data_IF_774281836076
#
_entry.id   IF_774281836076
#
_cell.length_a   1.000
_cell.length_b   1.000
_cell.length_c   1.000
_cell.angle_alpha   90.00
_cell.angle_beta   90.00
_cell.angle_gamma   90.00
#
_symmetry.space_group_name_H-M   'P 1'
#
loop_
_entity.id
_entity.type
_entity.pdbx_description
1 polymer ?
#
# COMPACT_ATOMS: atom_id res chain seq x y z
N UNK A 1 -67.13 16.88 43.27
CA UNK A 1 -65.96 15.68 43.49
C UNK A 1 -65.94 15.74 41.56
N UNK A 2 -65.40 16.44 41.16
CA UNK A 2 -64.73 16.01 39.80
C UNK A 2 -63.51 15.95 39.50
N UNK A 3 -63.01 14.21 39.32
CA UNK A 3 -61.63 14.01 38.91
C UNK A 3 -61.32 13.93 37.55
N UNK A 4 -60.57 14.67 36.91
CA UNK A 4 -60.31 15.11 35.84
C UNK A 4 -59.14 14.08 35.07
N UNK A 5 -59.71 13.38 34.22
CA UNK A 5 -58.73 12.66 33.52
C UNK A 5 -57.81 13.54 32.36
N UNK A 6 -56.51 13.85 32.61
CA UNK A 6 -56.00 14.24 31.55
C UNK A 6 -54.52 14.10 31.73
N UNK A 7 -54.33 12.47 31.41
CA UNK A 7 -52.90 11.87 31.18
C UNK A 7 -52.78 10.89 30.14
N UNK A 8 -52.71 11.46 28.89
CA UNK A 8 -52.42 10.80 27.60
C UNK A 8 -52.04 11.95 26.88
N UNK A 9 -51.04 12.04 26.73
CA UNK A 9 -49.99 13.07 25.56
C UNK A 9 -48.64 12.14 25.67
N UNK A 10 -49.02 11.36 24.63
CA UNK A 10 -48.02 10.26 23.93
C UNK A 10 -46.88 11.47 23.57
N UNK A 11 -45.93 10.85 24.35
CA UNK A 11 -44.05 10.91 24.21
C UNK A 11 -43.94 10.52 22.82
N UNK A 12 -43.89 11.61 22.12
CA UNK A 12 -43.40 11.76 20.94
C UNK A 12 -42.14 10.50 20.79
N UNK A 13 -41.94 9.19 20.64
CA UNK A 13 -40.44 8.72 20.32
C UNK A 13 -39.43 9.83 19.25
N UNK A 14 -38.62 10.67 19.80
CA UNK A 14 -38.19 11.06 18.89
C UNK A 14 -37.08 10.25 18.36
N UNK A 15 -37.37 10.24 16.73
CA UNK A 15 -36.40 9.99 15.75
C UNK A 15 -34.93 10.43 16.38
N UNK A 16 -33.94 9.11 16.87
CA UNK A 16 -32.70 9.81 16.79
C UNK A 16 -32.15 10.37 15.47
N UNK A 17 -32.10 11.56 15.29
CA UNK A 17 -31.25 11.83 14.04
C UNK A 17 -30.14 10.75 14.07
N UNK A 18 -29.67 10.08 12.97
CA UNK A 18 -28.50 9.16 12.54
C UNK A 18 -27.81 10.38 12.60
N UNK A 19 -26.72 10.52 13.36
CA UNK A 19 -25.86 11.73 13.89
C UNK A 19 -24.72 11.08 12.44
N UNK A 20 -23.92 11.71 11.59
CA UNK A 20 -22.75 11.19 10.39
C UNK A 20 -22.10 10.79 11.42
N UNK A 21 -21.50 9.45 11.53
CA UNK A 21 -20.03 9.19 11.58
C UNK A 21 -18.91 9.36 10.85
N UNK A 22 -18.07 10.83 12.30
CA UNK A 22 -17.12 11.34 11.65
C UNK A 22 -15.51 10.59 11.82
N UNK A 23 -14.54 10.73 10.71
CA UNK A 23 -14.19 9.84 10.18
C UNK A 23 -12.59 10.85 10.04
N UNK A 24 -11.91 10.53 10.74
CA UNK A 24 -10.47 11.32 10.45
C UNK A 24 -9.04 10.30 9.77
N UNK A 25 -8.95 10.97 8.55
CA UNK A 25 -7.97 9.70 7.84
C UNK A 25 -6.18 10.63 8.19
N UNK A 26 -5.29 10.20 9.14
CA UNK A 26 -4.51 10.75 8.54
C UNK A 26 -3.05 9.97 7.76
N UNK A 27 -2.98 10.99 6.95
CA UNK A 27 -1.68 10.42 5.85
C UNK A 27 -0.41 10.77 5.87
N UNK A 28 0.56 10.28 5.65
CA UNK A 28 2.13 10.58 6.01
C UNK A 28 2.98 10.70 4.88
N UNK A 29 2.43 9.54 3.97
CA UNK A 29 3.63 9.15 2.69
C UNK A 29 2.37 8.69 1.68
N UNK A 30 3.42 8.23 0.34
CA UNK A 30 2.67 8.51 -1.00
C UNK A 30 2.05 6.97 -0.85
N UNK A 31 2.63 5.63 -0.50
CA UNK A 31 2.03 4.47 -0.22
C UNK A 31 0.91 4.22 0.48
N UNK A 32 1.03 5.30 1.89
CA UNK A 32 -0.23 5.44 2.26
C UNK A 32 -1.21 6.12 1.24
N UNK A 33 -1.23 6.62 1.22
CA UNK A 33 -2.47 7.55 -0.18
C UNK A 33 -2.78 6.33 -0.74
N UNK A 34 -1.73 5.96 -1.25
CA UNK A 34 -2.26 4.61 -2.20
C UNK A 34 -3.34 3.90 -1.28
N UNK A 35 -3.51 3.41 -0.76
CA UNK A 35 -4.04 2.43 0.20
C UNK A 35 -4.72 3.01 0.86
N UNK A 36 -4.85 3.75 0.95
CA UNK A 36 -6.14 5.04 2.26
C UNK A 36 -7.33 5.85 1.07
N UNK A 37 -6.73 6.23 -0.10
CA UNK A 37 -7.53 6.08 -1.15
C UNK A 37 -8.73 5.27 -1.42
N UNK A 38 -8.77 4.24 -1.36
CA UNK A 38 -10.06 3.08 -2.15
C UNK A 38 -10.53 3.45 -0.76
N UNK A 39 -10.36 3.50 0.98
CA UNK A 39 -11.07 3.65 1.89
C UNK A 39 -11.62 5.30 1.92
N UNK A 40 -11.25 6.21 1.67
CA UNK A 40 -11.60 7.70 1.81
C UNK A 40 -12.66 7.77 0.80
N UNK A 41 -12.46 7.08 -0.51
CA UNK A 41 -13.91 6.93 -1.60
C UNK A 41 -14.73 6.14 -1.35
N UNK A 42 -14.67 5.14 -0.51
CA UNK A 42 -15.84 4.41 0.00
C UNK A 42 -16.54 5.05 1.00
N UNK A 43 -15.78 5.34 1.99
CA UNK A 43 -16.54 6.30 3.41
C UNK A 43 -17.35 7.37 2.44
N UNK A 44 -16.39 8.27 1.36
CA UNK A 44 -17.61 9.33 0.84
C UNK A 44 -18.61 9.43 0.29
N UNK A 45 -18.77 8.10 -0.55
CA UNK A 45 -19.71 7.50 -1.40
C UNK A 45 -20.87 7.15 -0.31
N UNK A 46 -20.79 6.89 0.83
CA UNK A 46 -21.48 6.37 1.80
C UNK A 46 -22.28 7.74 2.69
N UNK A 47 -23.89 8.05 2.60
CA UNK A 47 -24.27 8.99 3.52
C UNK A 47 -24.24 9.19 4.73
N UNK A 48 -23.81 7.65 5.15
CA UNK A 48 -23.83 7.98 6.95
C UNK A 48 -22.33 8.36 7.40
N UNK A 49 -21.42 8.73 6.17
CA UNK A 49 -19.89 9.01 7.39
C UNK A 49 -20.02 10.96 6.58
N UNK A 50 -19.12 11.29 7.58
CA UNK A 50 -18.03 12.44 7.39
C UNK A 50 -17.14 12.32 7.38
N UNK A 51 -16.11 12.19 6.01
CA UNK A 51 -14.66 11.91 6.42
C UNK A 51 -13.88 13.53 6.16
N UNK A 52 -12.88 13.64 7.46
CA UNK A 52 -11.78 14.16 7.03
C UNK A 52 -10.49 13.89 6.60
N UNK A 53 -9.64 14.23 5.69
CA UNK A 53 -8.34 13.88 5.39
C UNK A 53 -7.64 14.92 5.83
N UNK A 54 -6.51 14.26 6.41
CA UNK A 54 -5.09 15.51 6.88
C UNK A 54 -3.92 14.62 6.35
N UNK A 55 -3.32 15.23 6.00
CA UNK A 55 -1.54 15.12 5.62
C UNK A 55 -0.81 15.87 6.24
N UNK A 56 -0.24 15.04 6.87
CA UNK A 56 1.49 15.44 7.62
C UNK A 56 2.60 16.14 6.79
N UNK A 57 2.27 16.03 5.37
CA UNK A 57 3.36 16.36 4.54
C UNK A 57 4.59 15.94 4.48
N UNK A 58 4.92 15.04 4.03
CA UNK A 58 6.26 14.00 4.33
C UNK A 58 6.99 14.12 2.72
N UNK A 59 6.03 14.61 1.99
CA UNK A 59 6.75 14.95 0.72
C UNK A 59 6.02 15.79 -0.17
N UNK A 60 6.02 17.08 -0.66
CA UNK A 60 4.99 18.28 -1.36
C UNK A 60 5.05 17.89 -2.66
N UNK A 61 6.07 17.94 -3.30
CA UNK A 61 5.72 17.49 -4.89
C UNK A 61 5.21 16.52 -5.68
N UNK A 62 5.07 15.23 -5.04
CA UNK A 62 4.63 13.83 -5.57
C UNK A 62 3.50 13.52 -4.90
N UNK A 63 3.02 14.23 -3.34
CA UNK A 63 1.82 14.62 -2.94
C UNK A 63 1.28 15.20 -3.65
N UNK A 64 1.09 16.73 -3.87
CA UNK A 64 -0.20 17.12 -5.18
C UNK A 64 -0.47 16.44 -6.26
N UNK A 65 0.77 16.11 -7.13
CA UNK A 65 0.62 15.63 -8.25
C UNK A 65 -0.56 14.27 -7.59
N UNK A 66 -0.20 13.26 -6.99
CA UNK A 66 -0.99 12.31 -6.66
C UNK A 66 -2.13 12.45 -6.04
N UNK A 67 -2.85 13.67 -5.49
CA UNK A 67 -4.04 14.29 -4.82
C UNK A 67 -4.92 14.73 -6.17
N UNK A 68 -3.82 15.45 -7.16
CA UNK A 68 -5.03 15.55 -8.21
C UNK A 68 -5.46 14.42 -9.31
N UNK A 69 -4.10 13.67 -8.92
CA UNK A 69 -4.73 12.65 -10.12
C UNK A 69 -5.68 11.56 -9.60
N UNK A 70 -5.85 11.42 -7.53
CA UNK A 70 -6.72 10.84 -7.40
C UNK A 70 -8.03 11.29 -7.03
N UNK A 71 -8.40 12.60 -7.37
CA UNK A 71 -9.11 13.46 -6.99
C UNK A 71 -10.12 13.68 -5.45
N UNK A 72 -9.22 14.12 -4.42
CA UNK A 72 -9.03 14.00 -3.00
C UNK A 72 -9.05 15.54 -3.24
N UNK A 73 -10.07 16.57 -3.15
CA UNK A 73 -9.89 18.04 -3.07
C UNK A 73 -10.25 18.28 -1.87
N UNK A 74 -10.92 17.98 -0.81
CA UNK A 74 -10.93 18.48 0.80
C UNK A 74 -10.19 17.44 1.26
N UNK A 75 -8.85 18.43 1.83
CA UNK A 75 -8.07 18.12 2.63
C UNK A 75 -7.07 19.11 3.44
N UNK A 76 -6.81 19.20 4.68
CA UNK A 76 -5.61 19.68 5.41
C UNK A 76 -4.37 19.39 5.11
N UNK A 77 -3.58 20.09 4.86
CA UNK A 77 -2.33 19.58 4.73
C UNK A 77 -1.24 20.62 5.94
N UNK A 78 -0.87 19.87 6.81
CA UNK A 78 0.27 20.57 8.37
C UNK A 78 1.62 20.46 7.78
N UNK A 79 2.15 20.02 7.07
CA UNK A 79 3.32 20.64 6.55
C UNK A 79 4.46 20.53 7.28
N UNK A 80 4.64 19.14 8.02
CA UNK A 80 5.56 19.30 9.21
C UNK A 80 6.81 18.74 8.53
N UNK A 81 7.33 18.50 7.56
CA UNK A 81 8.25 17.55 6.77
C UNK A 81 9.30 18.74 6.74
N UNK A 82 10.60 18.27 7.48
CA UNK A 82 11.91 19.17 6.89
C UNK A 82 12.81 18.12 6.07
N UNK A 83 13.61 18.58 5.30
CA UNK A 83 15.11 17.47 5.01
C UNK A 83 15.79 17.20 6.37
N UNK A 84 16.38 15.62 6.33
CA UNK A 84 16.99 15.55 7.47
C UNK A 84 16.54 15.20 8.93
N UNK A 85 15.38 15.44 9.03
CA UNK A 85 14.99 15.15 10.44
C UNK A 85 15.05 13.81 11.16
N UNK A 86 15.65 13.55 12.53
CA UNK A 86 15.03 12.51 13.13
C UNK A 86 13.99 12.15 13.39
N UNK A 87 13.80 10.73 13.50
CA UNK A 87 12.22 10.02 14.21
C UNK A 87 11.93 11.10 15.32
N UNK A 88 12.68 11.17 16.22
CA UNK A 88 12.12 12.02 17.40
C UNK A 88 11.42 13.47 16.79
N UNK A 89 11.80 13.85 15.66
CA UNK A 89 11.53 15.47 15.31
C UNK A 89 10.36 15.30 14.78
N UNK A 90 9.95 14.13 13.92
CA UNK A 90 9.11 13.93 12.80
C UNK A 90 8.04 13.46 13.96
N UNK A 91 8.02 12.48 14.80
CA UNK A 91 7.10 12.30 16.26
C UNK A 91 6.45 13.45 16.53
N UNK A 92 7.40 14.40 16.89
CA UNK A 92 7.09 15.43 18.11
C UNK A 92 6.37 16.46 17.29
N UNK A 93 6.90 16.87 15.76
CA UNK A 93 6.29 17.58 14.74
C UNK A 93 4.73 17.23 14.90
N UNK A 94 4.66 16.00 14.26
CA UNK A 94 3.15 15.63 14.19
C UNK A 94 2.15 15.50 15.16
N UNK A 95 2.25 15.24 16.31
CA UNK A 95 1.89 15.40 17.52
C UNK A 95 1.34 17.14 18.19
N UNK A 96 2.55 17.63 17.42
CA UNK A 96 2.26 19.07 17.49
C UNK A 96 1.49 19.75 16.71
N UNK A 97 1.80 19.66 15.34
CA UNK A 97 0.93 19.79 14.10
C UNK A 97 -0.94 19.43 14.28
N UNK A 98 -0.98 18.24 14.47
CA UNK A 98 -2.10 17.97 14.86
C UNK A 98 -3.30 18.26 16.01
N UNK A 99 -2.66 18.75 17.04
CA UNK A 99 -2.59 19.30 18.55
C UNK A 99 -3.40 21.15 17.07
N UNK A 100 -3.29 21.41 16.61
CA UNK A 100 -3.62 22.34 16.15
C UNK A 100 -4.62 22.60 15.37
N UNK A 101 -5.67 21.41 15.32
CA UNK A 101 -6.56 20.66 14.48
C UNK A 101 -8.15 21.40 15.52
N UNK A 102 -8.57 22.21 14.78
CA UNK A 102 -9.48 23.09 15.69
C UNK A 102 -10.36 22.02 16.16
N UNK A 103 -11.40 21.00 14.86
CA UNK A 103 -12.12 19.93 15.48
C UNK A 103 -11.26 18.74 16.07
N UNK A 104 -11.93 18.04 16.97
CA UNK A 104 -11.77 16.57 17.77
C UNK A 104 -12.64 16.03 17.92
N UNK A 105 -13.76 15.96 17.41
CA UNK A 105 -15.15 15.50 18.05
C UNK A 105 -15.30 14.77 16.45
N UNK A 106 -14.59 13.46 16.63
CA UNK A 106 -14.32 12.13 15.58
C UNK A 106 -14.54 11.18 15.96
N UNK A 107 -15.66 10.56 16.02
CA UNK A 107 -15.32 8.53 16.48
C UNK A 107 -14.73 7.72 15.90
N UNK A 108 -13.61 8.07 14.84
CA UNK A 108 -12.81 7.01 14.57
C UNK A 108 -11.78 7.96 13.57
N UNK A 109 -10.21 7.66 13.85
CA UNK A 109 -9.54 7.88 13.26
C UNK A 109 -8.42 6.70 12.66
N UNK A 110 -8.45 7.15 11.47
CA UNK A 110 -8.12 5.76 10.44
C UNK A 110 -6.41 6.23 9.77
N UNK A 111 -5.42 5.43 10.33
CA UNK A 111 -4.17 5.14 10.03
C UNK A 111 -3.55 4.07 9.27
N UNK A 112 -2.69 4.31 8.28
CA UNK A 112 -2.80 2.85 7.38
C UNK A 112 -1.29 2.70 7.73
N UNK A 113 -0.81 1.38 7.76
CA UNK A 113 0.46 0.69 7.67
C UNK A 113 1.52 0.95 8.73
N UNK A 114 2.47 1.87 8.58
CA UNK A 114 3.78 1.68 9.85
C UNK A 114 5.13 2.70 9.90
N UNK A 115 4.44 3.70 8.96
CA UNK A 115 5.86 5.00 9.25
C UNK A 115 5.52 5.98 10.75
N UNK A 116 6.30 6.42 11.17
CA UNK A 116 6.18 7.73 12.18
C UNK A 116 4.96 8.45 12.18
N UNK A 117 5.15 8.78 11.21
CA UNK A 117 3.46 9.36 11.28
C UNK A 117 2.20 8.89 11.16
N UNK A 118 1.86 7.08 11.01
CA UNK A 118 1.12 6.38 11.37
C UNK A 118 1.01 6.38 12.82
N UNK A 119 2.30 6.18 13.52
CA UNK A 119 2.37 5.92 14.57
C UNK A 119 1.98 7.32 15.71
N UNK A 120 2.16 8.73 15.26
CA UNK A 120 2.16 9.89 15.80
C UNK A 120 0.75 10.05 15.82
N UNK A 121 0.03 9.52 14.41
CA UNK A 121 -1.39 10.12 14.35
C UNK A 121 -2.57 9.31 15.02
N UNK A 122 -2.00 7.56 15.29
CA UNK A 122 -2.68 6.88 16.14
C UNK A 122 -2.10 7.14 17.65
N UNK A 123 -1.50 7.78 18.29
CA UNK A 123 -0.62 7.88 19.62
C UNK A 123 -1.46 9.03 19.95
N UNK A 124 -1.79 10.39 19.08
CA UNK A 124 -2.50 11.68 19.23
C UNK A 124 -4.11 11.52 19.29
N UNK A 125 -4.69 10.34 18.50
CA UNK A 125 -6.12 10.06 18.40
C UNK A 125 -6.45 9.45 20.22
N UNK A 126 -5.60 8.33 20.03
CA UNK A 126 -5.44 7.78 21.51
C UNK A 126 -5.63 8.80 22.61
N UNK A 127 -4.84 9.93 22.71
CA UNK A 127 -4.65 10.44 23.86
C UNK A 127 -5.78 11.73 23.28
N UNK A 128 -6.34 11.79 22.70
CA UNK A 128 -7.97 12.38 22.11
C UNK A 128 -9.06 11.66 22.41
N UNK A 129 -8.99 10.34 22.65
CA UNK A 129 -10.38 9.22 23.26
C UNK A 129 -10.62 9.17 21.93
N UNK A 130 -10.18 9.30 20.60
CA UNK A 130 -10.81 8.88 19.25
C UNK A 130 -10.51 7.68 19.42
N UNK A 131 -11.39 7.05 19.00
CA UNK A 131 -11.25 5.42 18.64
C UNK A 131 -9.98 5.22 16.93
N UNK A 132 -9.11 4.48 17.42
CA UNK A 132 -8.02 4.06 16.52
C UNK A 132 -8.07 3.06 15.85
N UNK A 133 -8.77 3.17 14.25
CA UNK A 133 -8.28 2.05 13.38
C UNK A 133 -7.16 1.91 12.71
N UNK A 134 -6.61 0.86 12.65
CA UNK A 134 -5.57 -0.10 11.77
C UNK A 134 -5.60 -0.23 10.67
N UNK A 135 -5.47 0.52 9.60
CA UNK A 135 -5.69 -0.49 8.25
C UNK A 135 -3.82 -0.86 7.67
N UNK A 136 -3.81 -2.01 7.42
CA UNK A 136 -2.84 -2.94 7.36
C UNK A 136 -2.06 -3.59 8.62
N UNK A 137 -2.85 -3.75 9.66
CA UNK A 137 -2.54 -4.04 10.71
C UNK A 137 -1.97 -5.68 10.69
N UNK A 138 -0.84 -6.20 11.60
CA UNK A 138 -0.68 -7.38 11.54
C UNK A 138 0.34 -7.74 10.73
N UNK A 139 1.46 -7.07 9.75
CA UNK A 139 2.28 -7.47 9.46
C UNK A 139 3.59 -7.09 10.47
N UNK A 140 4.13 -8.63 10.37
CA UNK A 140 5.47 -9.07 11.51
C UNK A 140 6.53 -9.33 11.02
N UNK A 141 7.79 -9.23 11.27
CA UNK A 141 9.21 -9.35 10.57
C UNK A 141 10.28 -10.23 11.48
N UNK A 142 9.76 -10.34 12.75
CA UNK A 142 10.02 -11.05 14.07
C UNK A 142 11.04 -10.29 14.64
N UNK A 143 11.87 -8.79 14.22
CA UNK A 143 13.02 -8.65 14.24
C UNK A 143 12.62 -7.11 14.35
N UNK A 144 12.34 -6.29 15.78
CA UNK A 144 11.83 -5.16 16.02
C UNK A 144 13.04 -3.87 14.98
N UNK A 145 14.46 -4.53 15.00
CA UNK A 145 14.99 -3.59 14.02
C UNK A 145 14.74 -3.75 12.98
N UNK A 146 13.80 -4.25 12.51
CA UNK A 146 14.46 -4.66 10.67
C UNK A 146 12.74 -5.12 10.16
N UNK A 147 11.98 -4.55 9.67
CA UNK A 147 12.91 -3.02 9.02
C UNK A 147 12.54 -1.78 10.07
N UNK A 148 13.25 -1.11 10.27
CA UNK A 148 13.33 -0.11 11.16
C UNK A 148 13.27 1.12 10.38
N UNK A 149 12.48 1.97 11.66
CA UNK A 149 11.13 1.72 12.70
C UNK A 149 10.05 1.27 12.68
N UNK A 150 9.95 0.77 11.53
CA UNK A 150 8.61 0.33 10.74
C UNK A 150 7.83 -0.71 11.83
N UNK A 151 8.94 -2.11 11.96
CA UNK A 151 8.38 -3.17 12.74
C UNK A 151 7.91 -2.91 14.19
N UNK A 152 8.77 -1.49 15.16
CA UNK A 152 8.28 -0.86 16.52
C UNK A 152 6.98 -0.20 16.22
N UNK A 153 6.76 0.54 15.33
CA UNK A 153 5.84 1.30 15.16
C UNK A 153 4.35 0.95 14.75
N UNK A 154 4.51 -0.11 14.18
CA UNK A 154 3.37 -1.46 13.63
C UNK A 154 2.62 -2.00 15.14
N UNK A 155 3.85 -2.50 15.91
CA UNK A 155 3.50 -3.17 17.28
C UNK A 155 3.12 -2.44 18.01
N UNK A 156 3.56 -0.95 18.14
CA UNK A 156 2.70 -0.11 19.18
C UNK A 156 1.04 0.47 18.57
N UNK A 157 1.22 0.62 17.05
CA UNK A 157 -0.22 0.93 16.72
C UNK A 157 -1.09 0.00 17.05
N UNK A 158 -0.91 -1.07 16.72
CA UNK A 158 -1.57 -2.52 17.06
C UNK A 158 -2.05 -2.71 18.75
N UNK A 159 -1.35 -2.31 19.51
CA UNK A 159 -1.71 -2.08 20.70
C UNK A 159 -2.88 -1.03 21.45
N UNK A 160 -2.36 0.10 20.46
CA UNK A 160 -3.53 0.84 21.01
C UNK A 160 -4.87 1.18 19.98
N UNK A 161 -4.76 0.39 18.84
CA UNK A 161 -6.18 0.49 18.03
C UNK A 161 -7.08 -0.03 18.41
N UNK A 162 -8.18 0.76 18.44
CA UNK A 162 -9.99 -0.04 18.76
C UNK A 162 -10.17 -1.41 17.54
N UNK A 163 -9.91 -0.85 16.46
CA UNK A 163 -9.76 -1.83 15.20
C UNK A 163 -8.72 -1.91 14.44
N UNK A 164 -8.50 -3.27 14.40
CA UNK A 164 -7.21 -3.66 13.38
C UNK A 164 -7.80 -4.38 12.13
N UNK A 165 -8.00 -4.20 10.91
CA UNK A 165 -7.96 -4.45 10.07
C UNK A 165 -6.80 -5.22 8.84
N UNK A 166 -6.37 -6.22 9.61
CA UNK A 166 -5.56 -7.88 8.70
C UNK A 166 -5.78 -7.96 6.96
N UNK A 167 -4.68 -7.81 6.63
CA UNK A 167 -4.80 -7.71 4.98
C UNK A 167 -4.84 -9.47 4.88
N UNK A 168 -4.30 -9.99 5.81
CA UNK A 168 -4.58 -11.40 5.66
C UNK A 168 -5.11 -12.20 6.73
N UNK A 169 -4.86 -14.02 6.63
CA UNK A 169 -5.24 -14.31 7.76
C UNK A 169 -3.99 -14.43 8.47
N UNK A 170 -2.69 -14.71 8.32
CA UNK A 170 -1.23 -14.47 8.74
C UNK A 170 -1.36 -13.43 9.30
N UNK A 171 -1.51 -12.33 8.96
CA UNK A 171 -1.82 -11.01 9.94
C UNK A 171 -2.80 -11.00 10.68
N UNK A 172 -3.59 -11.61 10.94
CA UNK A 172 -4.75 -11.54 11.62
C UNK A 172 -4.06 -12.79 13.13
N UNK A 173 -3.41 -13.56 12.55
CA UNK A 173 -2.82 -14.25 13.74
C UNK A 173 -1.36 -14.01 14.21
N UNK A 174 -0.86 -12.95 13.47
CA UNK A 174 0.38 -12.57 13.94
C UNK A 174 -0.58 -11.37 15.24
N UNK A 175 -1.30 -10.56 15.16
CA UNK A 175 -2.04 -10.11 15.92
C UNK A 175 -2.92 -11.11 17.52
N UNK A 176 -2.99 -11.55 16.99
CA UNK A 176 -3.34 -12.64 18.45
C UNK A 176 -2.83 -13.22 18.85
N UNK A 177 -1.33 -13.54 18.37
CA UNK A 177 -0.18 -13.84 19.04
C UNK A 177 0.67 -12.58 20.01
N UNK A 178 0.31 -11.38 19.34
CA UNK A 178 0.83 -10.02 19.93
C UNK A 178 -0.12 -10.00 21.19
N UNK A 179 -1.15 -10.89 21.46
CA UNK A 179 -1.99 -10.60 22.86
C UNK A 179 -3.35 -9.54 22.54
N UNK A 180 -3.34 -8.86 20.85
CA UNK A 180 -4.78 -8.24 20.62
C UNK A 180 -5.97 -9.22 21.01
N UNK A 181 -6.97 -8.76 21.69
CA UNK A 181 -8.03 -9.30 21.41
C UNK A 181 -8.66 -9.31 19.90
N UNK A 182 -9.18 -11.04 19.88
CA UNK A 182 -9.60 -11.49 18.21
C UNK A 182 -10.72 -10.40 17.94
N UNK A 183 -11.84 -9.95 18.91
CA UNK A 183 -13.47 -9.17 18.51
C UNK A 183 -12.66 -8.30 17.72
N UNK A 184 -11.52 -7.34 18.03
CA UNK A 184 -10.92 -6.19 17.83
C UNK A 184 -9.96 -6.62 15.87
N UNK A 185 -10.87 -7.67 15.64
CA UNK A 185 -8.99 -7.91 14.87
C UNK A 185 -10.16 -8.50 13.22
N UNK A 186 -10.26 -7.65 12.06
CA UNK A 186 -10.80 -7.78 11.20
C UNK A 186 -10.32 -8.04 9.85
N UNK A 187 -10.19 -9.64 9.04
CA UNK A 187 -9.42 -10.04 7.73
C UNK A 187 -9.84 -9.10 6.83
N UNK A 188 -9.83 -8.33 6.29
CA UNK A 188 -10.12 -7.15 5.34
C UNK A 188 -9.74 -7.25 4.12
N UNK A 189 -8.92 -8.37 3.77
CA UNK A 189 -7.73 -8.00 2.33
C UNK A 189 -6.67 -6.05 2.53
N UNK A 190 -6.16 -6.08 1.64
CA UNK A 190 -4.84 -5.31 1.41
C UNK A 190 -6.12 -4.47 0.22
N UNK A 191 -6.06 -2.76 0.91
CA UNK A 191 -6.54 -1.80 0.35
C UNK A 191 -5.95 -1.35 -1.04
N UNK A 192 -4.32 -1.64 -1.19
CA UNK A 192 -3.73 -1.47 -2.51
C UNK A 192 -3.96 -2.56 -4.01
N UNK A 193 -4.83 -3.34 -3.28
CA UNK A 193 -5.39 -3.98 -4.47
C UNK A 193 -7.20 -3.65 -5.16
N UNK A 194 -7.65 -2.84 -3.77
CA UNK A 194 -8.93 -2.03 -3.96
C UNK A 194 -8.01 -0.95 -4.89
N UNK A 195 -7.14 -0.09 -4.82
CA UNK A 195 -6.42 0.54 -5.21
C UNK A 195 -5.78 0.82 -6.64
N UNK A 196 -5.83 -0.79 -6.64
CA UNK A 196 -5.35 -1.02 -8.02
C UNK A 196 -5.86 -0.77 -9.38
N UNK A 197 -7.28 -1.13 -8.96
CA UNK A 197 -8.95 -1.84 -9.25
C UNK A 197 -9.66 -0.15 -9.52
N UNK A 198 -9.30 0.27 -8.82
CA UNK A 198 -10.24 1.73 -8.67
C UNK A 198 -8.69 2.47 -9.66
N UNK A 199 -7.60 2.44 -9.87
CA UNK A 199 -6.34 3.21 -11.07
C UNK A 199 -6.48 2.66 -12.19
N UNK A 200 -6.96 1.41 -12.65
CA UNK A 200 -7.19 0.47 -13.84
C UNK A 200 -8.10 1.19 -14.25
N UNK A 201 -7.92 1.60 -16.38
CA UNK A 201 -8.82 2.40 -17.00
C UNK A 201 -8.40 1.25 -18.33
N UNK A 202 -9.15 0.99 -19.16
CA UNK A 202 -8.82 0.23 -20.12
C UNK A 202 -8.54 1.13 -21.58
N UNK A 203 -8.66 2.33 -21.25
CA UNK A 203 -8.19 3.49 -22.88
C UNK A 203 -7.55 4.41 -22.01
N UNK A 204 -6.57 3.90 -21.07
CA UNK A 204 -5.48 5.25 -20.85
C UNK A 204 -4.44 5.03 -21.41
N UNK A 205 -4.19 6.49 -21.58
CA UNK A 205 -2.78 7.05 -22.54
C UNK A 205 -1.76 7.55 -21.12
N UNK A 206 -0.59 6.36 -21.76
CA UNK A 206 0.70 6.94 -20.64
C UNK A 206 1.22 8.40 -20.74
N UNK A 207 1.48 8.95 -20.11
CA UNK A 207 1.92 10.07 -19.92
C UNK A 207 3.74 10.13 -20.19
N UNK A 208 3.96 8.76 -20.53
CA UNK A 208 5.43 8.13 -21.48
C UNK A 208 4.92 7.78 -22.79
N UNK A 209 5.21 8.77 -23.50
CA UNK A 209 4.96 8.48 -25.16
C UNK A 209 5.52 6.89 -25.28
N UNK A 210 6.71 6.79 -24.73
CA UNK A 210 7.56 5.09 -25.17
C UNK A 210 6.39 3.98 -24.81
N UNK A 211 5.90 4.54 -23.49
CA UNK A 211 4.81 3.09 -22.61
C UNK A 211 3.60 3.12 -23.72
N UNK A 212 3.06 3.71 -24.57
CA UNK A 212 1.75 3.90 -25.68
C UNK A 212 1.81 2.98 -27.16
N UNK A 213 3.76 2.79 -26.86
CA UNK A 213 3.97 1.69 -28.27
C UNK A 213 5.12 0.74 -28.04
N UNK A 214 5.03 0.25 -26.79
CA UNK A 214 5.34 -0.91 -26.63
C UNK A 214 5.63 -2.15 -27.05
N UNK A 215 7.03 -2.25 -27.12
CA UNK A 215 7.49 -3.46 -28.09
C UNK A 215 6.42 -4.92 -28.37
N UNK A 216 6.45 -5.30 -29.26
CA UNK A 216 5.73 -7.02 -28.97
C UNK A 216 6.36 -8.04 -28.58
N UNK A 217 5.82 -9.06 -28.53
CA UNK A 217 6.70 -10.20 -27.66
C UNK A 217 6.54 -10.39 -26.24
N UNK A 218 7.28 -10.65 -25.34
CA UNK A 218 7.29 -10.78 -24.20
C UNK A 218 7.85 -9.59 -23.25
N UNK A 219 7.37 -9.24 -22.38
CA UNK A 219 7.35 -8.31 -21.93
C UNK A 219 7.88 -8.15 -20.11
N UNK A 220 8.82 -7.84 -19.84
CA UNK A 220 9.42 -7.19 -18.33
C UNK A 220 9.34 -6.42 -17.37
N UNK A 221 8.72 -6.06 -16.61
CA UNK A 221 8.31 -5.24 -15.78
C UNK A 221 10.00 -5.11 -14.39
N UNK A 222 11.12 -4.37 -14.86
CA UNK A 222 11.86 -4.41 -13.76
C UNK A 222 11.81 -3.41 -13.19
N UNK A 223 12.03 -3.68 -11.28
CA UNK A 223 12.34 -2.36 -10.46
C UNK A 223 13.58 -2.60 -9.49
N UNK A 224 14.49 -1.59 -9.56
CA UNK A 224 15.79 -2.30 -8.31
C UNK A 224 15.88 -0.72 -7.58
N UNK A 225 15.58 -0.75 -6.25
CA UNK A 225 15.64 0.24 -5.45
C UNK A 225 16.37 0.07 -4.22
N UNK A 226 16.29 -1.71 -3.37
CA UNK A 226 16.41 -1.53 -2.21
C UNK A 226 18.26 -1.53 -1.96
N UNK A 227 18.49 -0.80 -0.94
CA UNK A 227 19.83 -0.89 -0.02
C UNK A 227 20.97 -2.10 -0.52
N UNK A 228 19.85 -2.97 0.24
CA UNK A 228 20.69 -4.58 0.06
C UNK A 228 21.38 -4.98 -1.30
N UNK A 229 20.22 -4.60 -2.30
CA UNK A 229 20.91 -4.74 -3.73
C UNK A 229 22.04 -4.10 -4.47
N UNK A 230 22.27 -2.76 -3.94
CA UNK A 230 23.01 -2.21 -4.30
C UNK A 230 24.77 -2.87 -4.49
N UNK A 231 24.76 -3.58 -3.78
CA UNK A 231 26.45 -3.97 -3.52
C UNK A 231 26.84 -5.28 -4.66
N UNK A 232 25.46 -5.53 -5.12
CA UNK A 232 25.11 -6.80 -6.78
C UNK A 232 24.62 -6.67 -7.65
N UNK A 233 24.40 -5.18 -8.01
CA UNK A 233 23.61 -4.54 -9.36
C UNK A 233 24.68 -5.28 -10.23
N UNK A 234 25.28 -5.29 -10.54
CA UNK A 234 26.49 -6.09 -11.20
C UNK A 234 25.51 -7.26 -11.83
N UNK A 235 25.61 -8.24 -10.81
CA UNK A 235 24.82 -9.95 -10.88
C UNK A 235 23.85 -9.69 -11.55
N UNK A 236 22.61 -9.39 -10.81
CA UNK A 236 21.60 -8.70 -11.18
C UNK A 236 20.85 -8.32 -12.15
N UNK A 237 21.63 -7.06 -12.64
CA UNK A 237 21.40 -6.66 -14.21
C UNK A 237 21.90 -7.55 -15.13
N UNK A 238 23.06 -8.26 -15.17
CA UNK A 238 23.58 -9.40 -15.69
C UNK A 238 22.69 -10.47 -16.65
N UNK A 239 22.50 -10.88 -15.12
CA UNK A 239 21.42 -12.02 -14.92
C UNK A 239 20.09 -11.88 -15.46
N UNK A 240 19.22 -11.08 -15.75
CA UNK A 240 18.43 -10.34 -16.16
C UNK A 240 18.88 -10.54 -17.71
N UNK A 241 19.62 -9.34 -17.98
CA UNK A 241 19.71 -8.98 -19.46
C UNK A 241 20.70 -10.28 -20.63
N UNK A 242 20.83 -11.34 -19.71
CA UNK A 242 21.68 -12.29 -20.31
C UNK A 242 20.69 -13.11 -20.47
N UNK A 243 19.04 -13.62 -19.61
CA UNK A 243 17.71 -14.21 -19.82
C UNK A 243 17.16 -13.30 -20.53
N UNK A 244 16.81 -12.13 -20.68
CA UNK A 244 16.24 -11.62 -21.85
C UNK A 244 16.62 -11.22 -22.69
N UNK A 245 18.02 -11.28 -23.25
CA UNK A 245 18.70 -11.37 -24.68
C UNK A 245 18.27 -13.00 -25.50
N UNK A 246 18.36 -13.84 -24.38
CA UNK A 246 17.91 -15.61 -24.59
C UNK A 246 17.00 -15.74 -25.21
N UNK A 247 15.70 -15.17 -24.50
CA UNK A 247 14.65 -15.35 -24.92
C UNK A 247 13.95 -14.38 -25.82
N UNK A 248 14.48 -13.45 -26.42
CA UNK A 248 14.06 -12.26 -26.94
C UNK A 248 13.11 -11.49 -26.39
N UNK A 249 13.11 -11.23 -24.83
CA UNK A 249 12.16 -10.81 -24.21
C UNK A 249 12.39 -9.35 -23.84
N UNK A 250 11.42 -8.25 -24.07
CA UNK A 250 12.16 -6.76 -23.94
C UNK A 250 11.45 -6.08 -22.20
N UNK A 251 12.61 -5.92 -21.59
CA UNK A 251 12.60 -5.46 -20.31
C UNK A 251 12.43 -3.71 -20.51
N UNK A 252 11.47 -3.28 -19.15
CA UNK A 252 11.17 -1.87 -19.53
C UNK A 252 11.43 -1.78 -18.04
N UNK A 253 12.42 -0.64 -17.64
CA UNK A 253 12.66 -0.26 -16.47
C UNK A 253 12.68 0.92 -16.01
N UNK A 254 12.01 1.66 -15.25
CA UNK A 254 11.54 3.05 -14.74
C UNK A 254 13.04 3.03 -13.27
N UNK A 255 13.94 3.80 -14.04
CA UNK A 255 14.80 4.03 -13.22
C UNK A 255 15.03 4.16 -11.78
N UNK A 256 15.13 4.13 -10.52
CA UNK A 256 15.38 4.81 -9.60
C UNK A 256 16.05 5.88 -9.65
N UNK A 257 15.93 7.05 -8.57
CA UNK A 257 16.92 8.18 -9.14
C UNK A 257 18.20 8.21 -8.13
N UNK A 258 18.68 6.88 -7.43
CA UNK A 258 19.40 6.69 -7.05
C UNK A 258 21.06 6.71 -7.96
N UNK A 259 22.05 7.62 -7.71
CA UNK A 259 23.04 7.67 -8.91
C UNK A 259 23.70 6.31 -9.19
N UNK A 260 23.60 5.08 -8.00
CA UNK A 260 24.64 3.70 -7.95
C UNK A 260 23.74 2.88 -9.13
N UNK A 261 22.44 3.30 -8.84
CA UNK A 261 21.34 2.50 -9.79
C UNK A 261 21.60 2.52 -11.25
N UNK A 262 21.52 3.99 -11.86
CA UNK A 262 21.30 4.30 -12.86
C UNK A 262 22.71 4.34 -13.25
N UNK A 263 24.15 4.67 -12.67
CA UNK A 263 25.50 4.08 -13.67
C UNK A 263 25.86 3.12 -14.00
N UNK A 264 24.81 2.21 -12.87
CA UNK A 264 24.72 0.39 -12.95
C UNK A 264 23.77 0.28 -14.03
N UNK A 265 22.90 0.54 -14.49
CA UNK A 265 21.87 0.69 -15.31
C UNK A 265 22.41 0.81 -16.77
N UNK A 266 23.20 2.43 -16.74
CA UNK A 266 23.93 2.80 -18.20
C UNK A 266 24.95 1.66 -18.48
N UNK A 267 25.70 1.07 -17.36
CA UNK A 267 27.42 -0.24 -17.85
C UNK A 267 26.41 -1.39 -18.67
N UNK A 268 25.51 -1.91 -17.44
CA UNK A 268 25.32 -3.41 -17.72
C UNK A 268 23.68 -3.65 -18.65
N UNK A 269 22.83 -3.04 -18.61
CA UNK A 269 21.89 -2.61 -19.46
C UNK A 269 21.66 -1.91 -20.71
N UNK A 270 21.97 -0.50 -20.67
CA UNK A 270 21.82 0.17 -21.87
C UNK A 270 22.32 0.04 -23.02
N UNK A 271 23.68 -1.01 -22.95
CA UNK A 271 24.08 -1.50 -24.44
C UNK A 271 23.29 -2.17 -25.09
N UNK A 272 22.57 -3.06 -24.50
CA UNK A 272 21.04 -3.69 -25.14
C UNK A 272 19.94 -3.20 -25.43
N UNK A 273 19.71 -3.98 -26.80
CA UNK A 273 18.21 -3.30 -27.68
C UNK A 273 17.01 -4.01 -26.73
N UNK A 274 17.15 -4.89 -26.02
CA UNK A 274 16.03 -5.46 -25.24
C UNK A 274 15.62 -4.62 -23.79
N UNK A 275 16.39 -4.11 -23.62
CA UNK A 275 16.36 -2.64 -22.81
C UNK A 275 15.80 -1.28 -22.87
N UNK A 276 15.08 -1.22 -22.22
CA UNK A 276 14.30 0.47 -22.37
C UNK A 276 14.45 1.46 -20.61
N UNK A 277 15.18 1.95 -20.92
CA UNK A 277 15.64 2.85 -19.56
C UNK A 277 14.34 3.93 -19.47
N UNK A 278 13.95 4.05 -18.13
CA UNK A 278 13.19 5.19 -18.32
C UNK A 278 13.30 5.98 -17.14
N UNK A 279 12.79 7.34 -17.08
CA UNK A 279 12.93 8.18 -15.74
C UNK A 279 11.27 7.56 -15.00
N UNK A 280 11.22 7.38 -13.45
CA UNK A 280 10.53 7.23 -12.55
C UNK A 280 8.70 7.68 -13.28
N UNK A 281 7.71 6.65 -13.34
CA UNK A 281 6.79 6.90 -13.84
C UNK A 281 5.55 7.29 -12.77
N UNK A 282 4.44 8.02 -13.00
CA UNK A 282 3.83 7.98 -11.94
C UNK A 282 2.57 6.44 -11.79
N UNK A 283 2.37 6.78 -10.29
CA UNK A 283 1.43 5.53 -10.09
C UNK A 283 0.28 4.89 -11.33
N UNK A 284 -0.24 5.69 -12.02
CA UNK A 284 -1.10 5.36 -13.03
C UNK A 284 -0.27 4.77 -14.08
N UNK A 285 0.36 5.32 -14.50
CA UNK A 285 1.48 4.68 -15.38
C UNK A 285 1.91 3.10 -15.05
N UNK A 286 2.62 3.19 -13.67
CA UNK A 286 2.81 1.90 -13.37
C UNK A 286 1.44 1.02 -13.28
N UNK A 287 0.45 1.32 -12.89
CA UNK A 287 -0.55 0.03 -13.06
C UNK A 287 -1.32 -0.52 -14.48
N UNK A 288 -0.86 0.22 -15.09
CA UNK A 288 -1.32 0.45 -16.50
C UNK A 288 -0.02 -0.45 -17.50
N UNK A 289 1.40 -0.39 -17.11
CA UNK A 289 2.45 -1.14 -17.64
C UNK A 289 2.47 -2.22 -16.92
N UNK A 290 2.32 -2.58 -15.34
CA UNK A 290 1.86 -4.44 -14.87
C UNK A 290 0.73 -5.07 -15.82
N UNK A 291 -0.01 -4.34 -15.73
CA UNK A 291 -1.36 -4.96 -16.47
C UNK A 291 -1.05 -5.14 -18.31
N UNK A 292 0.23 -4.62 -18.82
CA UNK A 292 0.35 -4.88 -20.53
C UNK A 292 1.76 -5.65 -20.06
N UNK A 293 2.84 -6.23 -19.22
CA UNK A 293 4.05 -6.73 -19.20
C UNK A 293 3.08 -8.38 -18.96
N UNK A 294 4.12 -9.18 -19.19
CA UNK A 294 3.83 -10.55 -19.16
C UNK A 294 4.05 -11.03 -17.70
N UNK A 295 5.40 -10.65 -16.86
CA UNK A 295 5.87 -10.83 -15.41
C UNK A 295 6.54 -9.47 -14.78
N UNK A 296 7.43 -9.75 -13.81
CA UNK A 296 7.22 -8.58 -13.17
C UNK A 296 8.67 -8.73 -12.53
N UNK A 297 9.88 -8.29 -12.20
CA UNK A 297 11.33 -8.53 -11.52
C UNK A 297 11.46 -7.25 -10.60
N UNK A 298 11.35 -7.85 -9.04
CA UNK A 298 11.60 -6.60 -8.21
C UNK A 298 12.17 -7.06 -7.00
N UNK A 299 12.52 -5.76 -6.14
CA UNK A 299 12.70 -5.73 -5.10
C UNK A 299 12.14 -4.95 -3.91
N UNK A 300 10.71 -4.53 -4.62
CA UNK A 300 9.85 -3.51 -4.39
C UNK A 300 8.59 -4.86 -3.22
N UNK A 301 8.34 -3.76 -2.18
CA UNK A 301 7.28 -5.00 -1.43
C UNK A 301 5.89 -4.55 -1.91
N UNK A 302 5.63 -3.34 -2.71
CA UNK A 302 4.38 -3.13 -3.35
C UNK A 302 3.72 -3.84 -4.78
N UNK A 303 5.14 -3.98 -5.65
CA UNK A 303 4.65 -4.96 -6.65
C UNK A 303 4.70 -6.02 -6.23
N UNK A 304 5.45 -6.86 -5.08
CA UNK A 304 4.90 -8.37 -5.00
C UNK A 304 3.33 -8.59 -4.36
N UNK A 305 2.88 -7.69 -4.09
CA UNK A 305 1.17 -7.13 -3.81
C UNK A 305 0.55 -7.00 -5.03
N UNK A 306 0.54 -6.13 -5.89
CA UNK A 306 -0.21 -5.55 -6.91
C UNK A 306 0.03 -6.34 -8.30
N UNK A 307 1.35 -6.76 -8.94
CA UNK A 307 1.12 -7.27 -9.70
C UNK A 307 0.51 -8.81 -9.95
N UNK A 308 0.40 -9.77 -8.61
CA UNK A 308 -0.40 -10.86 -8.67
C UNK A 308 -2.09 -10.24 -8.82
N UNK A 309 -2.35 -8.72 -8.91
CA UNK A 309 -3.44 -8.58 -9.36
C UNK A 309 -3.93 -8.26 -10.72
N UNK A 310 -2.94 -8.45 -11.42
CA UNK A 310 -3.27 -8.37 -12.72
C UNK A 310 -2.89 -10.23 -13.27
N UNK A 311 -2.69 -11.03 -12.50
CA UNK A 311 -2.24 -12.40 -13.01
C UNK A 311 -0.77 -12.81 -13.51
N UNK A 312 0.29 -11.87 -12.86
CA UNK A 312 1.77 -11.28 -13.46
C UNK A 312 2.42 -12.49 -12.79
N UNK A 313 2.82 -13.10 -12.82
CA UNK A 313 4.57 -13.88 -11.96
C UNK A 313 5.54 -12.85 -11.96
N UNK A 314 5.92 -12.78 -10.64
CA UNK A 314 6.83 -12.16 -9.62
C UNK A 314 7.75 -12.82 -9.14
N UNK A 315 8.77 -12.33 -9.68
CA UNK A 315 10.34 -12.67 -9.83
C UNK A 315 10.96 -11.73 -8.08
N UNK A 316 11.05 -12.43 -7.09
CA UNK A 316 11.55 -11.06 -6.32
C UNK A 316 13.18 -11.27 -6.03
N UNK A 317 13.85 -10.42 -6.30
CA UNK A 317 15.36 -10.50 -5.99
C UNK A 317 15.57 -10.07 -4.49
N UNK A 318 15.57 -10.50 -3.63
CA UNK A 318 15.66 -10.22 -2.82
C UNK A 318 16.09 -11.70 -2.02
N UNK A 319 16.85 -10.90 -0.85
CA UNK A 319 16.80 -12.44 0.40
C UNK A 319 16.23 -12.95 1.41
N UNK A 320 15.58 -11.95 1.51
CA UNK A 320 14.32 -12.44 2.39
C UNK A 320 13.16 -11.34 1.98
N UNK A 321 11.90 -11.83 2.36
CA UNK A 321 10.73 -11.00 2.43
C UNK A 321 9.97 -11.05 3.49
N UNK A 322 9.09 -9.25 3.49
CA UNK A 322 8.10 -9.34 4.70
C UNK A 322 6.85 -9.71 4.14
N UNK A 323 6.76 -10.58 2.92
CA UNK A 323 5.43 -10.99 2.46
C UNK A 323 5.39 -12.07 2.15
N UNK A 324 5.40 -13.35 2.84
CA UNK A 324 5.90 -14.38 2.40
C UNK A 324 4.55 -15.21 2.35
N UNK A 325 3.27 -14.34 2.01
CA UNK A 325 2.16 -14.95 1.53
C UNK A 325 1.59 -15.05 0.21
N UNK A 326 2.76 -13.98 -1.02
CA UNK A 326 3.12 -14.33 -2.18
C UNK A 326 3.54 -15.30 -2.53
N UNK A 327 4.37 -15.81 -1.75
CA UNK A 327 5.58 -17.00 -1.79
C UNK A 327 4.51 -18.06 -1.76
N UNK A 328 3.87 -18.35 -0.69
CA UNK A 328 3.15 -19.53 -0.44
C UNK A 328 2.28 -19.90 -1.35
N UNK A 329 1.21 -18.72 -1.51
CA UNK A 329 0.18 -18.82 -2.92
C UNK A 329 0.77 -18.68 -4.03
N UNK A 330 2.09 -19.09 -4.33
CA UNK A 330 2.59 -19.15 -5.56
C UNK A 330 2.35 -17.96 -6.50
N UNK A 331 1.92 -16.71 -5.89
CA UNK A 331 2.22 -15.83 -6.93
C UNK A 331 3.74 -15.09 -7.06
N UNK A 332 4.15 -14.89 -6.27
CA UNK A 332 5.72 -14.88 -6.53
C UNK A 332 6.99 -15.88 -6.03
N UNK A 333 8.19 -15.18 -6.76
CA UNK A 333 9.10 -16.61 -6.19
C UNK A 333 10.42 -16.17 -5.44
N UNK A 334 10.64 -15.79 -4.58
CA UNK A 334 11.98 -15.12 -3.78
C UNK A 334 13.02 -16.03 -4.64
N UNK A 335 13.50 -15.11 -5.07
CA UNK A 335 15.28 -15.94 -6.07
C UNK A 335 16.16 -15.18 -5.36
N UNK A 336 16.44 -14.66 -4.56
CA UNK A 336 17.97 -13.75 -4.27
C UNK A 336 18.52 -12.74 -4.86
N UNK A 337 19.46 -12.49 -4.47
CA UNK A 337 20.21 -11.55 -5.83
C UNK A 337 21.67 -12.29 -6.46
N UNK A 338 21.63 -13.29 -6.30
CA UNK A 338 22.62 -13.91 -7.00
C UNK A 338 22.61 -14.55 -8.53
N UNK A 339 23.69 -14.49 -9.65
CA UNK A 339 23.13 -14.30 -11.09
C UNK A 339 22.83 -15.23 -11.25
N UNK A 340 22.98 -16.64 -10.91
CA UNK A 340 22.74 -18.09 -11.61
C UNK A 340 21.18 -18.06 -10.95
N UNK A 341 20.73 -17.75 -9.64
CA UNK A 341 19.28 -17.98 -8.93
C UNK A 341 18.40 -17.08 -10.13
N UNK A 342 18.91 -15.66 -10.40
CA UNK A 342 18.07 -14.87 -11.31
C UNK A 342 17.81 -15.64 -12.26
N UNK A 343 19.02 -15.35 -13.24
CA UNK A 343 19.20 -16.11 -14.82
C UNK A 343 17.86 -17.27 -14.65
N UNK A 344 18.37 -18.32 -13.67
CA UNK A 344 17.88 -19.32 -13.86
C UNK A 344 15.75 -19.31 -13.68
N UNK A 345 15.70 -18.90 -13.13
CA UNK A 345 13.96 -18.50 -12.41
C UNK A 345 13.61 -17.92 -13.83
N UNK A 346 14.33 -16.25 -14.35
CA UNK A 346 13.88 -15.07 -15.49
C UNK A 346 13.88 -16.50 -16.61
N UNK A 347 14.71 -17.07 -17.19
CA UNK A 347 14.84 -18.42 -18.10
C UNK A 347 13.67 -19.33 -17.87
N UNK A 348 13.47 -19.76 -17.15
CA UNK A 348 12.26 -20.65 -17.15
C UNK A 348 10.95 -20.27 -16.95
N UNK A 349 10.74 -18.56 -16.88
CA UNK A 349 9.14 -18.08 -16.56
C UNK A 349 9.17 -17.33 -18.07
N UNK A 350 10.31 -17.25 -18.36
CA UNK A 350 9.97 -16.52 -20.09
C UNK A 350 10.33 -17.31 -21.03
N UNK A 351 10.13 -18.60 -21.15
CA UNK A 351 9.46 -19.86 -22.06
C UNK A 351 8.00 -20.04 -21.69
N UNK A 352 7.41 -19.06 -20.81
CA UNK A 352 5.82 -19.29 -20.77
C UNK A 352 5.15 -20.52 -20.73
N UNK A 353 6.15 -21.48 -20.32
CA UNK A 353 5.07 -22.70 -19.93
C UNK A 353 4.34 -23.19 -18.34
N UNK A 354 4.50 -24.24 -17.80
CA UNK A 354 4.08 -24.89 -16.74
C UNK A 354 4.06 -23.82 -15.60
N UNK A 355 5.40 -23.63 -15.38
CA UNK A 355 5.53 -22.69 -14.39
C UNK A 355 5.19 -21.11 -14.46
N UNK A 356 5.08 -20.75 -15.53
CA UNK A 356 4.80 -19.21 -15.78
C UNK A 356 2.86 -19.65 -15.71
N UNK A 357 2.61 -20.57 -16.23
CA UNK A 357 0.84 -20.74 -16.19
C UNK A 357 0.52 -20.91 -14.88
N UNK A 358 1.31 -21.76 -14.03
CA UNK A 358 0.64 -21.84 -12.43
C UNK A 358 1.12 -20.78 -11.47
N UNK A 359 1.85 -19.36 -11.96
CA UNK A 359 1.99 -18.85 -11.49
C UNK A 359 1.34 -17.63 -11.19
N UNK A 360 0.73 -17.44 -12.92
CA UNK A 360 0.10 -16.23 -13.48
C UNK A 360 -1.66 -16.48 -12.91
N UNK A 361 -2.24 -18.18 -12.83
CA UNK A 361 -3.20 -18.62 -12.45
C UNK A 361 -3.31 -18.79 -11.00
N UNK A 362 -2.60 -18.51 -10.26
CA UNK A 362 -2.84 -18.41 -8.56
C UNK A 362 -3.66 -17.59 -8.42
N UNK A 363 -3.98 -17.83 -7.07
CA UNK A 363 -4.74 -17.21 -6.31
C UNK A 363 -3.87 -15.66 -5.61
N UNK A 364 -4.39 -14.57 -5.57
CA UNK A 364 -3.86 -13.70 -4.92
C UNK A 364 -4.21 -13.49 -3.73
N UNK A 365 -3.33 -13.66 -2.74
CA UNK A 365 -3.36 -13.94 -1.45
C UNK A 365 -3.58 -12.30 -0.28
N UNK A 366 -3.54 -11.60 -1.19
CA UNK A 366 -4.15 -9.81 -0.40
C UNK A 366 -5.08 -9.52 -0.85
N UNK A 367 -5.99 -10.16 -1.68
CA UNK A 367 -7.22 -9.77 -1.44
C UNK A 367 -8.37 -9.86 -2.89
N UNK A 368 -9.31 -9.13 -2.95
CA UNK A 368 -9.96 -9.30 -4.04
C UNK A 368 -10.50 -8.05 -4.61
N UNK A 369 -10.10 -6.51 -3.97
CA UNK A 369 -10.78 -5.49 -4.06
C UNK A 369 -11.92 -4.98 -3.72
N UNK A 370 -11.86 -5.59 -2.61
CA UNK A 370 -13.32 -5.11 -1.55
C UNK A 370 -13.13 -4.55 -0.26
N UNK A 371 -11.71 -4.56 -0.03
CA UNK A 371 -11.06 -4.46 1.26
C UNK A 371 -11.77 -2.80 1.99
N UNK A 372 -11.95 -2.05 1.13
CA UNK A 372 -12.10 -0.97 1.65
C UNK A 372 -13.90 -0.63 1.79
N UNK A 373 -14.51 -1.57 0.86
CA UNK A 373 -16.13 -1.63 1.44
C UNK A 373 -16.35 -2.47 2.61
N UNK A 374 -15.16 -3.44 3.24
CA UNK A 374 -15.44 -4.36 4.24
C UNK A 374 -14.61 -2.76 5.63
N UNK A 375 -14.16 -2.24 5.43
CA UNK A 375 -13.99 -1.58 6.02
C UNK A 375 -14.70 -0.42 6.56
N UNK A 376 -15.36 -0.17 5.52
CA UNK A 376 -16.51 0.71 5.80
C UNK A 376 -18.12 0.23 6.70
N UNK A 377 -17.83 -1.15 6.03
CA UNK A 377 -19.10 -1.59 6.52
C UNK A 377 -18.88 -2.09 7.99
N UNK A 378 -17.78 -2.54 8.61
CA UNK A 378 -17.15 -2.46 10.16
C UNK A 378 -17.22 -1.56 11.03
N UNK A 379 -17.13 -0.41 10.25
CA UNK A 379 -16.86 1.24 11.23
C UNK A 379 -18.94 1.27 11.27
N UNK A 380 -18.91 0.88 10.14
CA UNK A 380 -20.91 0.97 10.33
C UNK A 380 -21.93 0.38 11.41
N UNK A 381 -20.93 -0.59 11.56
CA UNK A 381 -21.52 -1.75 12.21
C UNK A 381 -21.23 -1.66 13.66
N UNK A 382 -19.69 -1.38 13.87
CA UNK A 382 -19.25 -0.96 15.81
C UNK A 382 -20.28 -0.16 16.48
N UNK A 383 -20.55 -0.97 17.29
CA UNK A 383 -21.54 -0.42 17.98
C UNK A 383 -20.88 -0.60 19.74
N UNK A 384 -19.84 0.04 20.19
CA UNK A 384 -18.85 -0.90 21.22
C UNK A 384 -18.82 1.07 21.43
#
# INVERSE_FOLDING_TARGET
>A
MAFSLDFLKGTRIGKKENSLIKVLMIIGTRPEIIKCFPVIKALREDEAFDVRVVFTGQHRELLDMMIEDIGIDDYINLRIFEDGQSLSKITSHALQALDTLEERDFDYCLVQGDTTTVFAGALWAFYNKIKVGHIEAGLRSENIYSPYPEEANRKMVSQIAHLNFAPTEAARENLIHDGIDEDSIFVTGNTVIDALKLSYREDYKFKNEFLNNLPTGKKVLMTAHRRENQDNLEEIFTAIRDAAVKNDAHVIFPMHLTPRIREAADKYLAPSENFTLIEPISYYDMVHLINQVDMVVTDSGGLQEEAPGFGKPVLVIRRETERPEGIEAGTCKLVGNEYQAIYENLDELLQMGSEYEKMSHAVNPYGDGKASLRIRDILKGDKR
#
